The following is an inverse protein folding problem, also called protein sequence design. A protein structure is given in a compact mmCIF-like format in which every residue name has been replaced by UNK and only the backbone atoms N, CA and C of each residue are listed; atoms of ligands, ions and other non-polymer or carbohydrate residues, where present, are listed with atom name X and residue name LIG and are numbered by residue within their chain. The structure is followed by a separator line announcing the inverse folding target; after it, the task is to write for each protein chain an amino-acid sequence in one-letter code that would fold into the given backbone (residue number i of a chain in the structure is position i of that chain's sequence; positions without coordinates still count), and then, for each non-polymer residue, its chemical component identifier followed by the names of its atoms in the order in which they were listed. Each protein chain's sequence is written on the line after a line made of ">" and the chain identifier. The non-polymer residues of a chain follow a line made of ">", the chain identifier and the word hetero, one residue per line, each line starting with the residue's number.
data_IF_132736447090
#
_entry.id   IF_132736447090
#
_cell.length_a   1.000
_cell.length_b   1.000
_cell.length_c   1.000
_cell.angle_alpha   90.00
_cell.angle_beta   90.00
_cell.angle_gamma   90.00
#
_symmetry.space_group_name_H-M   'P 1'
#
loop_
_entity.id
_entity.type
_entity.pdbx_description
1 polymer ?
#
# COMPACT_ATOMS: atom_id res chain seq x y z
N UNK A 1 -10.46 -14.19 3.79
CA UNK A 1 -10.15 -14.53 2.30
C UNK A 1 -11.16 -15.42 1.97
N UNK A 2 -12.07 -15.88 1.17
CA UNK A 2 -12.47 -16.79 0.49
C UNK A 2 -13.37 -16.44 -1.40
N UNK A 3 -12.99 -17.43 -2.19
CA UNK A 3 -13.17 -17.09 -3.21
C UNK A 3 -13.25 -16.14 -3.81
N UNK A 4 -12.19 -15.28 -3.66
CA UNK A 4 -11.99 -13.63 -4.44
C UNK A 4 -13.09 -12.60 -3.13
N UNK A 5 -13.41 -12.82 -2.23
CA UNK A 5 -14.39 -12.05 -1.50
C UNK A 5 -13.20 -11.93 -0.20
N UNK A 6 -13.01 -10.60 0.54
CA UNK A 6 -12.09 -10.33 1.35
C UNK A 6 -13.38 -9.06 2.53
N UNK A 7 -13.60 -9.84 3.67
CA UNK A 7 -14.41 -9.25 4.76
C UNK A 7 -13.74 -8.37 5.42
N UNK A 8 -13.65 -7.26 5.90
CA UNK A 8 -12.60 -6.20 6.52
C UNK A 8 -13.63 -5.55 7.82
N UNK A 9 -12.97 -5.95 8.82
CA UNK A 9 -13.53 -4.74 10.08
C UNK A 9 -12.65 -3.78 10.57
N UNK A 10 -13.30 -2.06 10.34
CA UNK A 10 -12.66 -1.07 10.70
C UNK A 10 -13.62 -0.18 11.59
N UNK A 11 -12.69 0.31 12.51
CA UNK A 11 -13.41 1.35 13.52
C UNK A 11 -13.29 2.91 12.75
N UNK A 12 -12.39 2.56 11.35
CA UNK A 12 -12.88 4.17 10.23
C UNK A 12 -14.15 4.49 9.87
N UNK A 13 -14.28 5.38 10.58
CA UNK A 13 -15.67 5.81 9.67
C UNK A 13 -16.20 5.84 8.54
N UNK A 14 -16.52 5.05 8.17
CA UNK A 14 -17.14 4.82 6.82
C UNK A 14 -18.87 5.18 6.16
N UNK A 15 -19.28 5.73 7.12
CA UNK A 15 -21.15 6.79 6.92
C UNK A 15 -21.06 7.36 5.41
N UNK A 16 -19.80 7.68 5.21
CA UNK A 16 -19.87 8.64 3.98
C UNK A 16 -19.39 7.68 2.76
N UNK A 17 -19.66 6.05 2.93
CA UNK A 17 -19.28 5.20 1.90
C UNK A 17 -20.18 4.85 1.77
N UNK A 18 -20.82 4.57 -0.11
CA UNK A 18 -21.85 2.97 0.16
C UNK A 18 -21.48 2.40 -0.75
N UNK A 19 -22.31 1.28 -0.92
CA UNK A 19 -22.17 0.43 -2.05
C UNK A 19 -21.53 0.83 -3.44
N UNK A 20 -20.66 0.10 -3.84
CA UNK A 20 -19.80 0.79 -5.16
C UNK A 20 -18.53 1.48 -4.83
N UNK A 21 -18.63 2.73 -3.36
CA UNK A 21 -17.51 3.53 -3.21
C UNK A 21 -16.35 2.60 -3.13
N UNK A 22 -15.21 3.25 -3.92
CA UNK A 22 -13.65 2.48 -3.93
C UNK A 22 -13.29 2.91 -2.46
N UNK A 23 -12.53 1.92 -1.71
CA UNK A 23 -11.94 1.49 -0.61
C UNK A 23 -10.10 0.86 -0.87
N UNK A 24 -9.21 2.30 -0.43
CA UNK A 24 -7.91 1.64 -0.72
C UNK A 24 -7.49 0.78 0.67
N UNK A 25 -7.38 -0.56 -0.06
CA UNK A 25 -6.60 -1.49 0.97
C UNK A 25 -5.36 -1.86 0.93
N UNK A 26 -4.74 -1.53 1.87
CA UNK A 26 -3.02 -1.90 1.40
C UNK A 26 -2.69 -1.34 0.39
N UNK A 27 -2.91 -0.33 0.01
CA UNK A 27 -2.84 0.11 -1.11
C UNK A 27 -3.37 -0.35 -2.48
N UNK A 28 -4.07 -1.00 -2.08
CA UNK A 28 -5.10 -1.69 -3.35
C UNK A 28 -6.50 -0.88 -3.73
N UNK A 29 -6.77 -0.26 -4.23
CA UNK A 29 -8.32 0.25 -4.60
C UNK A 29 -9.26 -1.07 -5.22
N UNK A 30 -10.03 -1.01 -4.08
CA UNK A 30 -11.28 -2.15 -4.16
C UNK A 30 -12.24 -1.44 -4.07
N UNK A 31 -13.72 -2.37 -4.59
CA UNK A 31 -14.55 -1.47 -4.15
C UNK A 31 -15.56 -2.56 -3.39
N UNK A 32 -16.44 -1.54 -2.87
CA UNK A 32 -17.32 -2.03 -1.65
C UNK A 32 -18.51 -2.33 -1.94
N UNK A 33 -18.36 -4.13 -1.97
CA UNK A 33 -19.59 -4.61 -2.54
C UNK A 33 -21.06 -4.41 -1.16
N UNK A 34 -20.46 -4.75 0.03
CA UNK A 34 -21.31 -4.54 1.03
C UNK A 34 -20.53 -3.64 2.23
N UNK A 35 -21.52 -3.30 3.20
CA UNK A 35 -20.80 -2.21 4.31
C UNK A 35 -22.12 -2.30 5.30
N UNK A 36 -21.64 -2.38 6.51
CA UNK A 36 -22.27 -2.93 7.98
C UNK A 36 -21.75 -1.94 8.61
N UNK A 37 -22.68 -1.78 9.51
CA UNK A 37 -22.54 -1.08 11.23
C UNK A 37 -22.92 -1.56 11.88
N UNK A 38 -21.99 -2.12 13.32
CA UNK A 38 -22.34 -3.27 14.59
C UNK A 38 -21.55 -2.55 15.31
N UNK A 39 -22.00 -2.85 16.37
CA UNK A 39 -21.04 -2.61 17.61
C UNK A 39 -20.05 -2.04 18.02
N UNK A 40 -20.47 -0.44 17.20
CA UNK A 40 -19.15 0.57 16.88
C UNK A 40 -17.99 0.09 15.82
N UNK A 41 -18.08 -1.09 15.19
CA UNK A 41 -17.31 -1.04 14.01
C UNK A 41 -18.17 -1.27 12.75
N UNK A 42 -16.88 -0.43 11.73
CA UNK A 42 -17.89 -0.83 10.50
C UNK A 42 -17.23 -2.46 9.72
N UNK A 43 -17.93 -3.59 9.12
CA UNK A 43 -17.19 -4.30 8.56
C UNK A 43 -18.01 -4.01 6.75
N UNK A 44 -16.82 -4.46 5.95
CA UNK A 44 -17.44 -4.20 4.38
C UNK A 44 -16.49 -5.36 3.63
N UNK A 45 -17.20 -5.42 2.57
CA UNK A 45 -17.10 -6.62 1.66
C UNK A 45 -16.58 -5.84 0.35
N UNK A 46 -15.38 -6.76 -0.18
CA UNK A 46 -14.69 -6.26 -1.40
C UNK A 46 -14.61 -7.62 -2.28
N UNK A 47 -14.45 -7.60 -3.82
CA UNK A 47 -13.98 -8.72 -4.44
C UNK A 47 -13.11 -8.39 -5.03
N UNK A 48 -11.34 -9.21 -5.21
CA UNK A 48 -10.35 -9.26 -5.15
C UNK A 48 -10.58 -10.18 -6.20
N UNK A 49 -10.33 -9.70 -7.66
CA UNK A 49 -9.91 -10.73 -8.91
C UNK A 49 -8.91 -10.81 -9.36
N UNK A 50 -8.71 -12.05 -9.99
CA UNK A 50 -7.47 -12.42 -10.46
C UNK A 50 -6.28 -11.87 -10.38
N UNK A 51 -6.31 -10.96 -11.67
CA UNK A 51 -5.51 -10.50 -11.52
C UNK A 51 -4.93 -9.29 -10.23
N UNK A 52 -5.87 -9.04 -9.83
CA UNK A 52 -5.13 -8.23 -8.33
C UNK A 52 -4.90 -9.12 -7.50
N UNK A 53 -5.06 -10.28 -7.25
CA UNK A 53 -4.55 -11.30 -6.71
C UNK A 53 -3.12 -11.82 -7.02
N UNK A 54 -2.84 -11.82 -8.40
CA UNK A 54 -1.59 -12.11 -9.10
C UNK A 54 -1.02 -10.84 -8.30
N UNK A 55 -1.31 -9.55 -8.50
CA UNK A 55 -0.24 -8.89 -8.98
C UNK A 55 0.27 -7.78 -7.02
N UNK A 56 -0.59 -8.49 -6.13
CA UNK A 56 -0.32 -7.76 -4.93
C UNK A 56 -0.42 -9.07 -3.87
N UNK A 57 -0.23 -8.44 -2.52
CA UNK A 57 -0.17 -9.26 -1.34
C UNK A 57 -1.24 -10.11 -0.96
N UNK A 58 -2.57 -9.84 -1.54
CA UNK A 58 -3.58 -10.70 -1.11
C UNK A 58 -3.40 -12.11 -2.09
N UNK A 59 -2.62 -12.46 -2.36
CA UNK A 59 -2.41 -13.94 -2.92
C UNK A 59 -1.94 -14.24 -2.03
N UNK A 60 -0.64 -13.98 -1.36
CA UNK A 60 -0.41 -14.93 -0.22
C UNK A 60 -1.42 -15.52 0.96
N UNK A 61 -1.13 -16.64 0.86
CA UNK A 61 -2.26 -17.53 1.80
C UNK A 61 -1.78 -16.76 3.44
N UNK A 62 -0.53 -16.44 3.24
CA UNK A 62 -0.32 -15.79 4.98
C UNK A 62 -0.74 -14.46 5.01
N UNK A 63 -1.54 -13.57 4.06
CA UNK A 63 -2.47 -12.73 4.24
C UNK A 63 -3.28 -13.01 4.98
N UNK A 64 -4.20 -14.05 5.23
CA UNK A 64 -5.24 -14.38 5.86
C UNK A 64 -5.03 -14.40 7.20
N UNK A 65 -3.64 -14.75 7.52
CA UNK A 65 -3.41 -15.16 9.06
C UNK A 65 -2.79 -13.42 9.65
N UNK A 66 -2.38 -12.13 9.35
CA UNK A 66 -1.69 -11.12 9.33
C UNK A 66 -2.88 -10.26 9.90
N UNK A 67 -3.77 -10.41 9.88
CA UNK A 67 -5.24 -9.34 10.31
C UNK A 67 -5.13 -7.93 10.07
N UNK A 68 -4.16 -7.31 9.88
CA UNK A 68 -3.69 -5.79 9.77
C UNK A 68 -3.28 -5.33 8.23
N UNK A 69 -4.02 -4.52 8.08
CA UNK A 69 -3.90 -3.80 6.49
C UNK A 69 -3.89 -2.36 6.73
N UNK A 70 -3.91 -1.35 5.76
CA UNK A 70 -4.37 -0.05 5.63
C UNK A 70 -5.15 0.15 5.28
N UNK A 71 -6.07 1.19 5.50
CA UNK A 71 -7.28 1.54 5.04
C UNK A 71 -7.40 2.52 4.77
N UNK A 72 -7.71 3.12 3.64
CA UNK A 72 -8.19 4.78 3.54
C UNK A 72 -9.23 4.66 2.82
N UNK A 73 -10.37 6.15 2.85
CA UNK A 73 -11.08 6.27 1.96
C UNK A 73 -10.39 7.44 0.76
N UNK A 74 -11.01 7.54 -0.57
CA UNK A 74 -11.16 7.60 -1.39
C UNK A 74 -10.84 9.45 -1.05
N UNK A 75 -9.81 10.35 -1.37
CA UNK A 75 -9.91 11.81 -1.27
C UNK A 75 -11.49 12.57 -2.12
N UNK A 76 -11.65 13.44 -1.35
CA UNK A 76 -12.59 14.10 -2.16
C UNK A 76 -11.85 16.01 -2.52
N UNK A 77 -12.79 16.45 -3.69
CA UNK A 77 -12.30 17.48 -4.16
C UNK A 77 -12.53 18.66 -2.90
N UNK A 78 -11.37 18.93 -2.84
CA UNK A 78 -10.65 20.30 -1.50
C UNK A 78 -10.45 19.61 -0.53
N UNK A 79 -10.15 18.30 -0.48
CA UNK A 79 -9.15 17.65 0.56
C UNK A 79 -7.78 17.91 0.39
N UNK A 80 -6.56 17.97 1.59
CA UNK A 80 -5.73 18.47 1.52
C UNK A 80 -4.52 16.90 1.00
N UNK A 81 -3.71 17.60 0.13
CA UNK A 81 -3.04 16.33 -0.74
C UNK A 81 -1.75 16.24 -0.10
N UNK A 82 -1.43 15.44 1.64
CA UNK A 82 -0.28 15.35 1.78
C UNK A 82 0.49 14.08 1.65
N UNK A 83 1.48 13.97 0.52
CA UNK A 83 2.68 13.57 0.12
C UNK A 83 2.14 13.35 -1.65
N UNK A 84 2.21 12.31 -1.98
CA UNK A 84 2.11 12.28 -3.58
C UNK A 84 0.39 11.84 -4.34
N UNK A 85 0.19 11.73 -4.83
CA UNK A 85 -1.21 10.88 -5.79
C UNK A 85 -1.10 8.93 -5.52
N UNK A 86 -1.56 8.39 -4.70
CA UNK A 86 -1.90 7.29 -4.50
C UNK A 86 -3.09 6.84 -5.41
N UNK A 87 -3.50 6.04 -6.34
CA UNK A 87 -4.52 5.39 -6.93
C UNK A 87 -4.62 4.23 -6.35
N UNK A 88 -4.07 3.09 -5.94
CA UNK A 88 -4.38 2.03 -5.39
C UNK A 88 -4.22 1.23 -6.82
N UNK A 89 -3.52 1.28 -7.58
CA UNK A 89 -3.44 0.66 -8.92
C UNK A 89 -1.94 0.01 -9.02
N UNK A 90 -1.82 -1.10 -8.19
CA UNK A 90 0.04 -2.12 -7.41
C UNK A 90 0.51 -1.98 -8.66
N UNK A 91 1.81 -1.87 -9.05
CA UNK A 91 2.86 -2.23 -10.02
C UNK A 91 2.76 -3.73 -9.88
N UNK A 92 3.33 -4.21 -8.33
CA UNK A 92 4.21 -5.11 -8.15
C UNK A 92 4.30 -5.31 -6.85
N UNK A 93 4.69 -6.61 -6.42
CA UNK A 93 5.17 -7.03 -4.76
C UNK A 93 6.33 -6.85 -4.49
N UNK A 94 7.10 -6.61 -3.49
CA UNK A 94 8.18 -6.87 -3.51
C UNK A 94 8.56 -7.66 -1.43
N UNK A 95 9.69 -7.82 -1.62
CA UNK A 95 9.99 -8.11 -0.04
C UNK A 95 10.96 -7.57 0.68
N UNK A 96 10.21 -7.13 1.96
CA UNK A 96 11.12 -6.45 2.98
C UNK A 96 12.01 -7.37 2.97
N UNK A 97 13.50 -6.78 3.07
CA UNK A 97 14.88 -7.40 3.26
C UNK A 97 15.66 -6.90 4.96
N UNK A 98 15.51 -6.03 4.99
CA UNK A 98 15.74 -5.70 6.30
C UNK A 98 15.38 -4.74 6.85
N UNK A 99 15.11 -4.35 8.50
CA UNK A 99 14.48 -3.36 8.75
C UNK A 99 15.34 -2.84 10.18
N UNK A 100 15.79 -1.86 9.91
CA UNK A 100 16.73 -1.18 11.07
C UNK A 100 16.36 0.36 11.52
N UNK A 101 15.82 -0.33 13.33
CA UNK A 101 15.49 0.92 14.07
C UNK A 101 16.91 2.00 14.46
N UNK A 102 16.67 2.70 14.07
CA UNK A 102 17.46 4.26 14.36
C UNK A 102 16.91 4.87 15.31
N UNK A 103 17.76 5.87 15.81
CA UNK A 103 17.23 6.60 17.06
C UNK A 103 15.86 7.37 16.88
N UNK A 104 15.85 8.09 16.09
CA UNK A 104 14.20 8.61 15.47
C UNK A 104 12.99 8.16 14.36
N UNK A 105 14.03 7.06 13.70
CA UNK A 105 13.12 6.27 12.81
C UNK A 105 13.31 4.76 12.46
N UNK A 106 13.04 4.36 11.15
CA UNK A 106 12.91 3.35 10.82
C UNK A 106 13.28 2.91 9.30
N UNK A 107 14.45 2.25 8.71
CA UNK A 107 15.01 1.96 7.80
C UNK A 107 14.52 0.60 6.99
N UNK A 108 13.71 0.54 6.14
CA UNK A 108 13.37 -0.25 5.54
C UNK A 108 13.70 -0.84 4.32
N UNK A 109 14.10 -1.51 4.11
CA UNK A 109 15.15 -2.08 2.84
C UNK A 109 14.64 -3.35 1.69
N UNK A 110 13.91 -3.03 0.59
CA UNK A 110 13.37 -3.91 -0.28
C UNK A 110 14.21 -4.40 -1.66
N UNK A 111 14.13 -5.32 -1.86
CA UNK A 111 14.95 -6.33 -2.57
C UNK A 111 14.10 -6.09 -4.41
N UNK A 112 15.47 -6.29 -5.02
CA UNK A 112 14.88 -6.83 -6.55
C UNK A 112 13.56 -5.73 -7.03
N UNK A 113 14.03 -4.73 -7.59
CA UNK A 113 13.30 -4.09 -8.63
C UNK A 113 13.90 -4.28 -9.58
N UNK A 114 13.10 -5.22 -11.31
CA UNK A 114 13.62 -5.65 -12.42
C UNK A 114 14.14 -4.76 -13.15
N UNK A 115 14.47 -4.77 -13.87
CA UNK A 115 15.30 -3.18 -15.07
C UNK A 115 14.42 -2.22 -15.26
N UNK A 116 13.10 -2.71 -15.81
CA UNK A 116 12.26 -1.60 -16.33
C UNK A 116 11.80 -1.10 -15.12
N UNK A 117 12.04 -1.24 -13.97
CA UNK A 117 11.37 -0.29 -12.86
C UNK A 117 12.58 0.63 -12.26
N UNK A 118 13.75 0.39 -12.78
CA UNK A 118 14.40 1.48 -12.28
C UNK A 118 14.38 2.43 -12.52
N UNK A 119 14.02 3.11 -13.79
CA UNK A 119 13.31 4.51 -13.95
C UNK A 119 12.00 5.20 -12.96
N UNK A 120 11.54 4.15 -12.32
CA UNK A 120 10.83 4.71 -11.50
C UNK A 120 11.06 4.86 -9.67
N UNK A 121 12.32 4.02 -9.45
CA UNK A 121 12.64 3.87 -7.99
C UNK A 121 14.19 5.00 -8.11
N UNK A 122 14.25 6.19 -7.80
CA UNK A 122 15.17 7.21 -7.54
C UNK A 122 15.20 7.86 -6.47
N UNK A 123 16.24 8.45 -5.81
CA UNK A 123 16.78 8.83 -4.66
C UNK A 123 15.83 9.72 -4.15
N UNK A 124 14.81 10.42 -3.50
CA UNK A 124 14.08 11.47 -3.28
C UNK A 124 12.90 11.22 -3.99
N UNK A 125 12.40 10.42 -4.89
CA UNK A 125 11.33 10.14 -5.49
C UNK A 125 9.75 9.58 -4.63
N UNK A 126 8.93 9.64 -4.98
CA UNK A 126 7.48 9.33 -4.18
C UNK A 126 7.72 7.63 -4.36
N UNK A 127 7.12 7.20 -3.36
CA UNK A 127 6.74 5.59 -3.95
C UNK A 127 5.54 5.56 -2.17
N UNK A 128 4.69 4.57 -3.03
CA UNK A 128 3.60 3.82 -2.48
C UNK A 128 3.85 2.29 -1.24
N UNK A 129 4.04 2.62 -0.62
CA UNK A 129 4.36 0.95 0.13
C UNK A 129 2.97 0.97 0.91
N UNK A 130 2.20 -0.54 0.84
CA UNK A 130 0.87 -0.67 1.09
C UNK A 130 0.66 0.37 1.40
N UNK A 131 -0.22 1.23 0.16
CA UNK A 131 -0.84 2.56 0.54
C UNK A 131 -0.06 3.88 1.08
N UNK A 132 1.05 3.86 1.60
CA UNK A 132 1.68 4.63 2.59
C UNK A 132 2.26 6.05 1.29
N UNK A 133 2.13 6.89 1.44
CA UNK A 133 3.10 7.75 0.77
C UNK A 133 4.05 7.85 1.39
N UNK A 134 5.99 7.43 0.69
CA UNK A 134 6.81 7.83 1.10
C UNK A 134 7.58 8.41 0.03
N UNK A 135 8.95 8.21 0.77
CA UNK A 135 10.43 8.77 0.26
C UNK A 135 11.37 7.80 -0.23
N UNK A 136 11.68 7.74 -1.19
CA UNK A 136 13.19 7.04 -1.39
C UNK A 136 14.37 7.56 -0.67
N UNK A 137 14.64 6.64 0.24
CA UNK A 137 15.80 7.51 0.75
C UNK A 137 17.01 6.98 -0.23
N UNK A 138 17.70 5.75 -0.78
CA UNK A 138 18.93 5.37 -1.24
C UNK A 138 18.26 4.04 -2.03
N UNK A 139 19.11 4.43 -2.94
CA UNK A 139 19.01 3.29 -4.14
C UNK A 139 20.37 2.66 -4.04
N UNK A 140 20.77 1.93 -4.24
CA UNK A 140 21.51 0.64 -4.43
C UNK A 140 21.68 -0.68 -4.98
N UNK A 141 22.41 -0.72 -6.44
CA UNK A 141 22.23 -1.73 -7.27
C UNK A 141 20.51 -1.83 -7.81
N UNK A 142 19.91 -2.97 -6.89
CA UNK A 142 18.88 -3.13 -7.29
C UNK A 142 18.16 -3.16 -6.25
N UNK A 143 18.22 -2.72 -5.26
CA UNK A 143 17.76 -2.54 -3.83
C UNK A 143 17.33 -0.92 -3.52
N UNK A 144 16.43 -0.74 -2.80
CA UNK A 144 16.38 0.75 -2.23
C UNK A 144 15.76 0.75 -1.14
N UNK A 145 15.76 1.93 -0.48
CA UNK A 145 15.37 1.76 1.09
C UNK A 145 14.63 3.29 1.30
N UNK A 146 13.53 2.66 2.07
CA UNK A 146 13.23 4.27 2.63
C UNK A 146 13.18 4.08 4.16
N UNK A 147 12.84 5.84 4.56
CA UNK A 147 13.04 6.25 6.28
C UNK A 147 11.55 6.88 6.44
N UNK A 148 11.16 5.81 7.68
CA UNK A 148 9.94 5.68 8.19
C UNK A 148 9.84 6.40 9.64
N UNK A 149 9.52 7.75 9.69
CA UNK A 149 9.60 8.55 11.01
C UNK A 149 8.42 7.62 11.91
N UNK A 150 8.40 8.25 12.89
CA UNK A 150 7.46 7.50 14.86
C UNK A 150 6.10 7.79 14.22
N UNK A 151 5.41 8.77 13.56
CA UNK A 151 4.18 9.27 13.52
C UNK A 151 3.85 8.37 12.62
N UNK A 152 4.34 8.01 11.52
CA UNK A 152 4.11 7.02 10.32
C UNK A 152 4.31 5.43 10.83
N UNK A 153 5.12 5.03 11.63
CA UNK A 153 5.70 4.07 11.80
C UNK A 153 4.39 3.28 12.82
N UNK A 154 3.93 4.37 14.04
CA UNK A 154 2.98 3.68 14.54
C UNK A 154 1.58 3.85 14.04
N UNK A 155 1.05 4.46 13.11
CA UNK A 155 -0.29 5.05 12.78
C UNK A 155 -0.75 3.83 11.22
N UNK A 156 0.81 3.18 11.33
CA UNK A 156 0.40 2.24 9.87
C UNK A 156 0.76 0.96 10.28
N UNK A 157 0.42 0.19 9.23
CA UNK A 157 0.71 -1.26 9.58
C UNK A 157 1.86 -1.78 8.90
N UNK A 158 2.75 -0.84 9.04
CA UNK A 158 4.35 -1.31 9.01
C UNK A 158 5.19 -1.68 10.29
N UNK A 159 4.84 -1.32 11.35
CA UNK A 159 5.04 -1.81 12.83
C UNK A 159 4.73 -2.94 12.87
N UNK A 160 3.71 -3.78 11.94
CA UNK A 160 3.75 -5.25 12.29
C UNK A 160 4.87 -5.93 11.18
N UNK A 161 4.81 -5.46 10.18
CA UNK A 161 5.85 -6.23 9.15
C UNK A 161 7.16 -6.91 9.81
N UNK A 162 7.54 -7.58 9.30
CA UNK A 162 8.95 -7.96 9.57
C UNK A 162 9.86 -7.99 8.07
N UNK A 163 11.08 -8.92 8.73
CA UNK A 163 11.80 -9.40 7.59
C UNK A 163 10.97 -10.27 6.48
N UNK A 164 11.86 -10.38 4.94
CA UNK A 164 10.63 -11.76 4.35
C UNK A 164 8.87 -11.02 4.02
N UNK A 165 8.70 -10.03 4.92
CA UNK A 165 7.08 -9.93 4.74
C UNK A 165 7.01 -9.30 2.70
N UNK A 166 6.19 -9.82 2.39
CA UNK A 166 5.58 -9.22 1.20
C UNK A 166 4.89 -7.56 0.88
N UNK A 167 5.40 -6.85 0.44
CA UNK A 167 4.42 -5.27 0.59
C UNK A 167 4.08 -5.36 -0.88
N UNK A 168 2.90 -4.00 -1.18
CA UNK A 168 2.45 -3.97 -2.27
C UNK A 168 3.18 -2.69 -2.43
N UNK A 169 3.66 -2.19 -3.96
CA UNK A 169 4.32 -1.31 -4.00
C UNK A 169 3.50 -0.56 -5.53
N UNK A 170 3.15 0.96 -5.08
CA UNK A 170 2.56 1.59 -6.14
C UNK A 170 3.73 2.46 -6.88
N UNK A 171 4.10 3.10 -8.41
CA UNK A 171 5.04 3.64 -8.45
C UNK A 171 4.55 5.58 -8.51
N UNK A 172 4.97 6.50 -8.04
CA UNK A 172 4.68 7.79 -8.50
C UNK A 172 4.21 7.78 -10.04
N UNK A 173 3.03 8.25 -10.13
CA UNK A 173 1.93 8.13 -11.77
C UNK A 173 2.75 9.29 -12.37
N UNK A 174 3.30 10.45 -11.62
CA UNK A 174 4.37 11.40 -12.44
C UNK A 174 5.22 11.35 -13.22
N UNK A 175 5.60 9.88 -12.67
CA UNK A 175 7.18 9.55 -12.82
C UNK A 175 7.10 8.83 -14.06
N UNK A 176 5.47 7.86 -14.35
CA UNK A 176 4.85 7.22 -15.58
C UNK A 176 5.17 7.95 -16.90
N UNK A 177 4.62 9.23 -16.51
CA UNK A 177 4.02 10.28 -17.59
C UNK A 177 5.54 11.09 -18.37
N UNK A 178 6.25 10.81 -17.23
CA UNK A 178 7.76 11.33 -17.22
C UNK A 178 8.74 10.46 -18.42
N UNK A 179 8.04 8.90 -18.23
CA UNK A 179 8.94 8.37 -19.08
C UNK A 179 8.61 7.86 -20.18
N UNK A 180 7.23 8.12 -20.67
CA UNK A 180 6.16 7.61 -21.52
C UNK A 180 6.81 7.37 -23.26
N UNK A 181 7.87 8.15 -23.37
CA UNK A 181 8.53 8.50 -24.61
C UNK A 181 10.20 7.51 -24.40
N UNK A 182 10.29 6.80 -23.01
CA UNK A 182 11.55 6.32 -23.06
C UNK A 182 11.26 4.34 -22.97
N UNK A 183 10.09 4.71 -22.75
CA UNK A 183 9.91 2.88 -22.55
C UNK A 183 9.65 2.90 -24.04
#
# INVERSE_FOLDING_TARGET
>A
FKNGELEISTSLDLSNCNIGSSICCNGVCLTATEINFREDQYTFKVNVGEETQDRTNFSNQEFNKLAKINIEKSLKIGDEISGHFVYGHIDRTTNITNINKLDNSWEFYFKNFKNKDKNFIVEKASIAINGISLTIAKVDNNNFSISVIPHTFENTNLKYLKEQDLVNIEFDYLARFSMKDKL
#
